data_IF_803841180920
#
_entry.id   IF_803841180920
#
_cell.length_a   1.000
_cell.length_b   1.000
_cell.length_c   1.000
_cell.angle_alpha   90.00
_cell.angle_beta   90.00
_cell.angle_gamma   90.00
#
_symmetry.space_group_name_H-M   'P 1'
#
loop_
_entity.id
_entity.type
_entity.pdbx_description
1 polymer ?
#
# COMPACT_ATOMS: atom_id res chain seq x y z
N UNK A 1 -11.75 -15.40 39.18
CA UNK A 1 -11.20 -14.89 38.45
C UNK A 1 -12.13 -13.93 37.43
N UNK A 2 -11.76 -12.74 37.47
CA UNK A 2 -12.24 -11.87 36.01
C UNK A 2 -11.53 -11.99 34.92
N UNK A 3 -12.36 -12.58 33.86
CA UNK A 3 -12.01 -12.20 32.67
C UNK A 3 -12.17 -11.11 32.58
N UNK A 4 -10.48 -10.18 32.25
CA UNK A 4 -11.06 -8.85 31.72
C UNK A 4 -10.94 -8.75 30.17
N UNK A 5 -12.42 -8.77 29.51
CA UNK A 5 -12.16 -8.29 28.06
C UNK A 5 -11.61 -7.16 28.03
N UNK A 6 -9.97 -7.50 27.54
CA UNK A 6 -9.25 -6.30 26.83
C UNK A 6 -10.71 -5.54 25.85
N UNK A 7 -11.37 -4.71 25.63
CA UNK A 7 -11.86 -3.86 24.43
C UNK A 7 -10.76 -3.48 23.70
N UNK A 8 -11.01 -3.76 22.65
CA UNK A 8 -9.99 -3.44 21.69
C UNK A 8 -10.37 -2.17 21.05
N UNK A 9 -9.90 -0.95 21.43
CA UNK A 9 -10.22 0.11 20.63
C UNK A 9 -10.10 0.00 19.02
N UNK A 10 -11.59 1.01 19.15
CA UNK A 10 -11.89 1.01 17.14
C UNK A 10 -10.98 2.06 16.79
N UNK A 11 -10.01 1.92 15.62
CA UNK A 11 -8.53 2.71 14.88
C UNK A 11 -9.51 3.90 14.51
N UNK A 12 -10.90 3.43 13.96
CA UNK A 12 -11.43 4.29 13.20
C UNK A 12 -11.05 6.08 13.63
N UNK A 13 -11.36 6.49 14.72
CA UNK A 13 -11.32 8.01 15.05
C UNK A 13 -9.87 8.38 15.13
N UNK A 14 -9.16 7.92 15.13
CA UNK A 14 -7.62 8.02 15.55
C UNK A 14 -6.76 7.93 13.78
N UNK A 15 -7.56 7.19 13.41
CA UNK A 15 -7.00 6.98 11.76
C UNK A 15 -8.13 8.26 11.18
N UNK A 16 -8.98 8.66 10.94
CA UNK A 16 -9.59 10.22 10.47
C UNK A 16 -8.95 10.96 11.12
N UNK A 17 -8.50 11.20 11.97
CA UNK A 17 -7.73 12.13 12.24
C UNK A 17 -6.73 12.55 11.79
N UNK A 18 -5.59 11.25 11.79
CA UNK A 18 -4.45 11.58 11.41
C UNK A 18 -4.78 11.92 9.74
N UNK A 19 -5.34 11.22 9.11
CA UNK A 19 -5.61 11.33 7.27
C UNK A 19 -6.32 12.95 7.64
N UNK A 20 -7.10 13.41 8.28
CA UNK A 20 -7.25 15.18 7.92
C UNK A 20 -6.64 15.80 8.47
N UNK A 21 -5.28 15.46 9.07
CA UNK A 21 -4.50 16.48 9.28
C UNK A 21 -2.99 16.11 8.14
N UNK A 22 -3.01 14.96 7.79
CA UNK A 22 -2.08 14.98 6.61
C UNK A 22 -2.47 15.52 5.38
N UNK A 23 -3.71 15.50 4.94
CA UNK A 23 -4.28 15.90 3.84
C UNK A 23 -4.27 17.48 3.75
N UNK A 24 -3.87 18.30 4.67
CA UNK A 24 -3.70 19.25 4.88
C UNK A 24 -2.11 20.10 4.72
N UNK A 25 -1.18 19.09 4.80
CA UNK A 25 0.30 19.44 4.42
C UNK A 25 0.42 19.58 3.06
N UNK A 26 0.88 20.92 2.73
CA UNK A 26 1.12 20.87 1.52
C UNK A 26 2.42 21.29 0.95
N UNK A 27 3.28 21.15 1.95
CA UNK A 27 4.65 21.36 1.61
C UNK A 27 5.30 19.93 1.67
N UNK A 28 5.48 19.21 0.69
CA UNK A 28 5.95 17.70 1.00
C UNK A 28 7.65 17.72 0.17
N UNK A 29 8.38 17.66 0.14
CA UNK A 29 9.89 17.97 -0.46
C UNK A 29 10.07 15.92 -1.10
N UNK A 30 10.18 15.49 -2.20
CA UNK A 30 10.89 14.43 -2.54
C UNK A 30 12.41 14.60 -1.69
N UNK A 31 12.87 13.71 -1.08
CA UNK A 31 14.05 13.35 -0.58
C UNK A 31 14.99 11.55 -1.09
N UNK A 32 13.83 10.87 -1.77
CA UNK A 32 14.63 9.98 -2.34
C UNK A 32 14.05 9.55 -3.83
N UNK A 33 14.92 8.43 -4.14
CA UNK A 33 14.40 8.55 -5.93
C UNK A 33 14.69 7.30 -6.21
N UNK A 34 13.92 6.82 -6.90
CA UNK A 34 14.46 5.36 -7.60
C UNK A 34 14.27 5.32 -9.21
N UNK A 35 13.94 4.38 -10.19
CA UNK A 35 13.72 4.14 -10.93
C UNK A 35 12.56 4.78 -11.65
N UNK A 36 11.60 4.48 -11.30
CA UNK A 36 10.56 5.06 -12.23
C UNK A 36 9.85 5.79 -10.62
N UNK A 37 9.94 6.19 -9.68
CA UNK A 37 9.60 7.26 -8.56
C UNK A 37 10.58 7.80 -7.99
N UNK A 38 10.04 9.30 -7.76
CA UNK A 38 10.98 10.22 -6.75
C UNK A 38 10.07 10.52 -5.64
N UNK A 39 10.31 10.53 -4.14
CA UNK A 39 9.16 10.30 -3.54
C UNK A 39 9.86 11.05 -1.97
N UNK A 40 8.80 10.83 -1.04
CA UNK A 40 9.62 12.01 0.11
C UNK A 40 9.14 10.51 1.15
N UNK A 41 10.60 10.31 1.58
CA UNK A 41 10.91 8.98 2.75
C UNK A 41 10.79 10.02 4.28
N UNK A 42 10.00 9.86 5.23
CA UNK A 42 10.09 10.49 6.59
C UNK A 42 10.81 9.90 7.34
N UNK A 43 11.83 10.94 8.04
CA UNK A 43 12.84 10.61 8.71
C UNK A 43 12.85 9.47 10.04
N UNK A 44 11.79 9.50 9.82
CA UNK A 44 11.54 7.83 10.95
C UNK A 44 11.05 6.54 10.38
N UNK A 45 11.19 6.74 9.01
CA UNK A 45 11.13 5.30 8.32
C UNK A 45 12.46 4.85 7.67
N UNK A 46 12.73 3.55 7.41
CA UNK A 46 14.05 3.42 6.84
C UNK A 46 13.20 2.31 5.52
N UNK A 47 14.22 3.15 4.69
CA UNK A 47 14.31 2.11 3.11
C UNK A 47 14.87 0.48 3.74
N UNK A 48 14.31 -0.51 3.71
CA UNK A 48 14.87 -1.80 4.08
C UNK A 48 15.59 -2.60 2.46
N UNK A 49 14.90 -2.39 1.32
CA UNK A 49 15.21 -2.99 -0.08
C UNK A 49 14.86 -2.30 -1.00
N UNK A 50 15.54 -1.61 -2.01
CA UNK A 50 14.99 -0.57 -2.82
C UNK A 50 14.67 -2.05 -4.00
N UNK A 51 13.74 -1.54 -5.20
CA UNK A 51 13.76 -2.09 -6.31
C UNK A 51 13.41 -1.25 -7.58
N UNK A 52 13.13 -1.92 -8.65
CA UNK A 52 12.52 -1.23 -9.88
C UNK A 52 11.40 -0.60 -9.32
N UNK A 53 10.39 -1.40 -9.28
CA UNK A 53 9.03 -1.38 -9.12
C UNK A 53 7.96 -1.24 -7.78
N UNK A 54 9.18 -2.08 -6.83
CA UNK A 54 8.76 -2.26 -5.63
C UNK A 54 9.76 -2.00 -4.42
N UNK A 55 9.34 -1.08 -3.47
CA UNK A 55 10.81 -0.54 -2.41
C UNK A 55 10.09 -1.06 -1.00
N UNK A 56 10.64 -1.39 -0.24
CA UNK A 56 10.29 -2.06 1.07
C UNK A 56 10.98 -1.09 2.42
N UNK A 57 9.40 -0.68 3.15
CA UNK A 57 10.54 0.28 4.09
C UNK A 57 10.26 -0.74 5.81
N UNK A 58 10.77 0.18 6.81
CA UNK A 58 10.19 -0.29 7.82
C UNK A 58 9.80 0.96 8.82
N UNK A 59 8.83 1.17 9.55
CA UNK A 59 8.17 1.93 10.27
C UNK A 59 7.96 1.64 11.92
N UNK A 60 8.93 1.62 12.55
CA UNK A 60 9.36 0.94 14.49
C UNK A 60 9.03 -0.13 14.25
N UNK A 61 8.29 -0.73 14.34
CA UNK A 61 8.24 -2.54 14.34
C UNK A 61 7.26 -3.17 13.18
N UNK A 62 6.99 -2.15 12.17
CA UNK A 62 6.00 -2.43 11.24
C UNK A 62 6.88 -2.42 9.35
N UNK A 63 6.88 -3.22 9.18
CA UNK A 63 7.16 -3.31 7.61
C UNK A 63 5.77 -2.81 6.55
N UNK A 64 6.61 -2.41 5.79
CA UNK A 64 5.04 -2.16 4.45
C UNK A 64 6.07 -2.09 3.50
N UNK A 65 5.54 -2.19 2.49
CA UNK A 65 5.68 -2.14 0.75
C UNK A 65 5.10 -1.07 0.42
N UNK A 66 5.80 -0.62 -0.92
CA UNK A 66 5.22 0.31 -1.87
C UNK A 66 5.67 0.07 -3.40
N UNK A 67 4.40 -0.30 -4.07
CA UNK A 67 4.85 -0.63 -6.06
C UNK A 67 4.31 0.15 -6.39
N UNK A 68 4.78 0.39 -7.45
CA UNK A 68 4.21 1.09 -8.98
C UNK A 68 3.33 0.57 -9.56
N UNK A 69 1.78 0.98 -9.20
CA UNK A 69 0.68 0.59 -9.63
C UNK A 69 1.03 0.84 -11.44
N UNK A 70 1.66 -0.12 -12.10
CA UNK A 70 1.64 -0.20 -13.52
C UNK A 70 0.40 -0.61 -14.39
N UNK A 71 -0.60 -1.71 -13.88
CA UNK A 71 -1.84 -1.44 -14.18
C UNK A 71 -2.57 -0.39 -14.12
N UNK A 72 -2.77 0.74 -12.47
CA UNK A 72 -3.49 1.72 -12.88
C UNK A 72 -3.08 2.43 -13.43
N UNK A 73 -1.56 2.83 -13.94
CA UNK A 73 -0.81 3.68 -15.05
C UNK A 73 -1.17 3.29 -16.19
N UNK A 74 -1.31 2.20 -16.86
CA UNK A 74 -1.86 1.83 -18.00
C UNK A 74 -3.35 2.01 -18.31
N UNK A 75 -4.02 1.61 -17.31
CA UNK A 75 -5.21 1.60 -17.88
C UNK A 75 -5.70 3.22 -17.93
N UNK A 76 -5.35 3.92 -17.05
CA UNK A 76 -5.74 5.37 -16.66
C UNK A 76 -5.73 5.83 -18.66
N UNK A 77 -4.77 5.73 -19.06
CA UNK A 77 -3.95 5.74 -20.35
C UNK A 77 -4.70 5.23 -21.61
N UNK A 78 -5.33 4.15 -21.48
CA UNK A 78 -5.50 3.19 -22.83
C UNK A 78 -7.15 2.84 -22.41
N UNK A 79 -7.83 2.52 -21.03
CA UNK A 79 -9.25 1.90 -20.49
C UNK A 79 -9.53 2.73 -19.44
N UNK A 80 -9.71 4.84 -19.67
CA UNK A 80 -10.05 5.42 -18.97
C UNK A 80 -11.17 5.25 -17.88
N UNK A 81 -12.39 4.49 -18.44
CA UNK A 81 -13.13 4.02 -18.05
C UNK A 81 -13.24 2.92 -17.16
N UNK A 82 -12.68 2.29 -17.00
CA UNK A 82 -12.00 1.20 -15.88
C UNK A 82 -11.87 2.19 -14.40
N UNK A 83 -12.96 1.55 -13.45
CA UNK A 83 -12.60 2.01 -12.11
C UNK A 83 -11.93 0.75 -11.93
N UNK A 84 -10.97 1.58 -10.76
CA UNK A 84 -10.35 0.57 -9.55
C UNK A 84 -11.22 -0.38 -8.99
N UNK A 85 -11.36 -2.07 -9.18
CA UNK A 85 -11.86 -2.75 -8.08
C UNK A 85 -10.99 -3.23 -7.27
N UNK A 86 -11.13 -3.95 -6.16
CA UNK A 86 -10.37 -4.32 -5.08
C UNK A 86 -11.01 -5.87 -5.22
N UNK A 87 -11.89 -5.85 -5.35
CA UNK A 87 -12.81 -6.64 -5.57
C UNK A 87 -12.24 -8.43 -5.27
N UNK A 88 -12.20 -9.17 -3.95
CA UNK A 88 -11.88 -10.49 -3.95
C UNK A 88 -10.23 -10.59 -3.48
N UNK A 89 -9.75 -9.85 -3.12
CA UNK A 89 -8.33 -9.93 -2.59
C UNK A 89 -7.90 -9.94 -1.09
N UNK A 90 -8.95 -9.37 -0.32
CA UNK A 90 -9.01 -9.80 1.17
C UNK A 90 -10.20 -9.80 1.69
N UNK A 91 -10.14 -11.51 2.66
CA UNK A 91 -11.55 -11.40 2.96
C UNK A 91 -12.08 -9.92 3.91
N UNK A 92 -13.17 -9.97 3.39
CA UNK A 92 -13.92 -8.98 3.79
C UNK A 92 -15.01 -8.80 5.35
N UNK A 93 -14.31 -9.83 5.84
CA UNK A 93 -14.74 -10.13 7.08
C UNK A 93 -14.24 -9.74 8.48
N UNK A 94 -13.05 -9.66 7.62
CA UNK A 94 -11.55 -8.84 8.74
C UNK A 94 -11.57 -7.05 8.27
N UNK A 95 -12.62 -6.57 7.51
CA UNK A 95 -12.44 -5.63 7.34
C UNK A 95 -12.52 -4.25 8.54
N UNK A 96 -11.49 -3.53 9.31
CA UNK A 96 -11.77 -2.55 10.59
C UNK A 96 -12.04 -1.34 10.03
N UNK A 97 -11.68 -1.21 8.94
CA UNK A 97 -11.92 0.38 8.25
C UNK A 97 -11.67 0.21 7.04
N UNK A 98 -12.21 1.74 6.71
CA UNK A 98 -12.34 1.67 4.81
C UNK A 98 -12.62 3.27 4.82
N UNK A 99 -11.43 3.91 4.24
CA UNK A 99 -11.26 4.98 3.71
C UNK A 99 -11.85 5.51 1.85
N UNK A 100 -12.30 6.29 1.04
CA UNK A 100 -11.95 6.76 -0.39
C UNK A 100 -11.88 8.61 -0.44
N UNK A 101 -11.36 8.38 -0.77
CA UNK A 101 -11.32 10.00 -0.88
C UNK A 101 -10.54 10.94 -1.99
N UNK A 102 -10.08 12.04 -1.79
CA UNK A 102 -9.10 12.84 -3.16
C UNK A 102 -7.93 13.29 -2.10
N UNK A 103 -6.69 13.11 -2.54
CA UNK A 103 -5.48 14.14 -2.24
C UNK A 103 -5.04 14.87 -3.20
N UNK A 104 -4.26 15.78 -2.68
CA UNK A 104 -3.73 16.69 -3.39
C UNK A 104 -1.90 16.41 -3.12
N UNK A 105 -1.20 16.06 -4.55
CA UNK A 105 0.38 15.85 -4.09
C UNK A 105 1.26 17.16 -4.15
N UNK A 106 2.36 16.76 -4.39
CA UNK A 106 3.51 17.56 -4.26
C UNK A 106 3.41 18.79 -5.32
N UNK A 107 3.02 18.52 -6.63
CA UNK A 107 2.72 19.13 -7.58
C UNK A 107 1.59 20.04 -7.68
N UNK A 108 0.51 19.55 -6.50
CA UNK A 108 -0.87 20.16 -7.06
C UNK A 108 -1.56 19.43 -7.54
N UNK A 109 -1.29 18.50 -8.12
CA UNK A 109 -2.31 17.30 -8.87
C UNK A 109 -3.44 16.44 -7.94
N UNK A 110 -4.28 15.96 -8.52
CA UNK A 110 -5.78 15.76 -7.35
C UNK A 110 -5.46 14.22 -7.80
N UNK A 111 -5.52 13.25 -7.11
CA UNK A 111 -5.44 11.83 -6.83
C UNK A 111 -6.69 11.37 -6.29
N UNK A 112 -7.41 10.26 -7.03
CA UNK A 112 -8.31 9.03 -6.28
C UNK A 112 -7.60 8.34 -4.67
N UNK A 113 -8.10 7.97 -3.83
CA UNK A 113 -7.50 6.88 -3.28
C UNK A 113 -8.64 6.00 -2.79
N UNK A 114 -7.98 4.69 -2.52
CA UNK A 114 -8.84 3.86 -1.26
C UNK A 114 -7.83 3.43 -0.57
N UNK A 115 -7.99 3.43 1.08
CA UNK A 115 -7.24 2.83 1.96
C UNK A 115 -8.37 2.20 2.96
N UNK A 116 -7.42 1.02 2.98
CA UNK A 116 -8.25 -0.17 3.96
C UNK A 116 -7.63 -0.66 5.23
N UNK A 117 -7.95 -1.31 6.37
CA UNK A 117 -7.24 -1.96 6.72
C UNK A 117 -8.15 -3.13 7.16
N UNK A 118 -7.37 -4.27 7.43
CA UNK A 118 -7.74 -5.12 7.58
C UNK A 118 -7.33 -5.84 9.05
N UNK A 119 -7.63 -6.98 9.89
CA UNK A 119 -7.64 -7.56 11.06
C UNK A 119 -6.64 -9.02 11.13
N UNK A 120 -5.97 -8.90 11.08
CA UNK A 120 -5.39 -10.43 11.28
C UNK A 120 -4.51 -11.22 12.33
N UNK A 121 -5.54 -11.60 13.43
CA UNK A 121 -5.10 -12.25 14.63
C UNK A 121 -4.48 -11.09 15.17
N UNK A 122 -3.19 -10.47 15.91
CA UNK A 122 -2.50 -9.48 16.66
C UNK A 122 -2.15 -8.09 16.16
N UNK A 123 -2.49 -8.37 14.50
CA UNK A 123 -1.57 -7.57 13.77
C UNK A 123 -3.19 -6.70 12.45
N UNK A 124 -2.20 -5.67 11.86
CA UNK A 124 -3.35 -5.39 11.31
C UNK A 124 -2.42 -5.01 9.68
N UNK A 125 -3.87 -5.51 8.73
CA UNK A 125 -2.81 -5.48 6.77
C UNK A 125 -3.58 -3.98 6.77
N UNK A 126 -2.94 -3.04 6.43
CA UNK A 126 -2.77 -1.97 5.61
C UNK A 126 -2.94 -2.12 4.20
N UNK A 127 -3.54 -1.34 3.77
CA UNK A 127 -4.00 -1.33 2.13
C UNK A 127 -4.30 -0.10 1.27
N UNK A 128 -3.17 0.53 1.07
CA UNK A 128 -3.76 1.74 0.74
C UNK A 128 -3.43 1.68 -1.21
N UNK A 129 -4.15 2.02 -1.96
CA UNK A 129 -3.87 2.40 -3.64
C UNK A 129 -4.25 3.61 -4.20
N UNK A 130 -3.89 4.42 -5.33
CA UNK A 130 -3.87 5.26 -5.81
C UNK A 130 -4.28 5.16 -7.61
N UNK A 131 -3.86 5.73 -8.29
CA UNK A 131 -3.27 5.42 -9.93
C UNK A 131 -2.53 4.85 -9.91
N UNK A 132 -1.15 5.40 -9.20
CA UNK A 132 0.23 5.45 -9.34
C UNK A 132 0.75 4.47 -8.84
N UNK A 133 0.57 4.16 -7.05
CA UNK A 133 1.30 3.59 -6.03
C UNK A 133 -0.11 2.52 -5.63
N UNK A 134 0.77 1.46 -4.74
CA UNK A 134 0.30 0.61 -4.38
C UNK A 134 1.07 0.49 -2.51
N UNK A 135 0.33 0.84 -1.62
CA UNK A 135 0.84 0.28 -0.41
C UNK A 135 0.53 -0.63 0.10
N UNK A 136 1.26 -1.73 1.25
CA UNK A 136 0.69 -2.47 1.80
C UNK A 136 1.58 -3.04 3.07
N UNK A 137 0.96 -3.34 3.83
CA UNK A 137 2.04 -3.86 4.89
C UNK A 137 0.65 -4.22 6.44
N UNK A 138 2.19 -5.08 7.15
CA UNK A 138 1.66 -5.12 8.68
C UNK A 138 1.87 -4.16 9.40
N UNK A 139 1.05 -3.68 10.26
CA UNK A 139 1.41 -2.83 11.62
C UNK A 139 0.28 -3.48 12.88
N UNK A 140 1.67 -3.55 14.10
CA UNK A 140 0.93 -3.72 15.50
C UNK A 140 -0.71 -2.42 15.57
N UNK A 141 -1.09 -2.65 16.61
CA UNK A 141 -1.80 -2.05 17.35
C UNK A 141 -1.09 -0.71 17.66
N UNK A 142 -0.46 -0.57 18.31
CA UNK A 142 0.44 0.70 18.35
C UNK A 142 1.35 1.28 16.94
N UNK A 143 1.67 0.39 16.18
CA UNK A 143 2.17 1.54 14.78
C UNK A 143 1.44 1.51 13.95
N UNK A 144 -0.32 1.27 13.78
CA UNK A 144 -1.26 1.51 12.86
C UNK A 144 -1.63 3.11 12.50
N UNK A 145 -1.50 3.77 12.93
CA UNK A 145 -2.03 5.16 13.31
C UNK A 145 -0.80 6.25 12.34
N UNK A 146 0.33 5.54 13.42
CA UNK A 146 1.66 5.93 12.78
C UNK A 146 2.05 5.51 10.91
N UNK A 147 2.06 4.39 11.00
CA UNK A 147 2.60 3.96 9.73
C UNK A 147 1.45 4.65 8.86
N UNK A 148 -0.39 4.24 8.89
CA UNK A 148 -1.06 4.94 8.02
C UNK A 148 -0.54 6.49 7.46
N UNK A 149 0.04 7.15 8.40
CA UNK A 149 0.42 8.51 8.73
C UNK A 149 1.56 8.61 7.35
N UNK A 150 2.63 7.69 7.34
CA UNK A 150 3.74 7.91 6.71
C UNK A 150 3.31 7.02 5.17
N UNK A 151 2.44 6.25 4.97
CA UNK A 151 1.60 5.53 3.71
C UNK A 151 1.46 7.08 3.15
N UNK A 152 0.41 7.50 3.67
CA UNK A 152 -0.09 9.09 2.86
C UNK A 152 1.31 10.10 2.55
N UNK A 153 1.90 10.44 3.94
CA UNK A 153 2.58 11.46 3.49
C UNK A 153 3.50 11.09 1.79
N UNK A 154 4.45 9.33 1.95
CA UNK A 154 4.49 9.48 0.78
C UNK A 154 3.50 9.40 -0.39
N UNK A 155 3.27 8.85 -0.11
CA UNK A 155 2.17 8.87 -1.59
C UNK A 155 1.33 10.51 -2.03
N UNK A 156 1.56 11.46 -1.33
CA UNK A 156 1.86 12.81 -1.60
C UNK A 156 3.04 13.30 -1.78
N UNK A 157 3.61 12.91 -1.21
CA UNK A 157 5.27 13.03 -2.19
C UNK A 157 5.69 12.43 -2.90
N UNK A 158 4.88 11.55 -3.72
CA UNK A 158 5.74 10.57 -4.59
C UNK A 158 5.43 11.71 -6.26
N UNK A 159 6.31 11.54 -6.88
CA UNK A 159 6.39 11.94 -8.43
C UNK A 159 6.40 10.49 -9.34
N UNK A 160 5.46 9.70 -10.43
CA UNK A 160 5.90 8.28 -10.69
C UNK A 160 6.02 8.87 -12.76
N UNK A 161 7.12 8.41 -13.05
CA UNK A 161 7.51 8.85 -14.46
C UNK A 161 6.72 7.86 -15.04
N UNK A 162 5.32 8.52 -15.59
CA UNK A 162 4.66 7.53 -16.44
C UNK A 162 5.22 7.55 -17.72
N UNK A 163 5.22 8.31 -18.34
CA UNK A 163 6.12 8.14 -20.30
C UNK A 163 6.58 6.46 -19.37
N UNK A 164 7.66 6.57 -18.78
CA UNK A 164 9.08 5.61 -18.48
C UNK A 164 8.27 4.25 -18.30
N UNK A 165 7.54 4.48 -17.31
CA UNK A 165 6.53 3.04 -16.98
C UNK A 165 5.96 2.55 -18.23
N UNK A 166 4.92 3.24 -19.12
CA UNK A 166 4.09 3.40 -19.92
C UNK A 166 5.03 2.77 -21.41
N UNK A 167 6.13 3.68 -21.62
CA UNK A 167 6.88 2.57 -23.05
C UNK A 167 7.82 1.32 -22.48
N UNK A 168 8.10 1.01 -21.02
CA UNK A 168 8.24 -0.06 -21.05
C UNK A 168 7.42 -1.27 -20.44
N UNK A 169 6.04 -1.22 -20.31
CA UNK A 169 5.18 -1.98 -19.80
C UNK A 169 3.75 -2.07 -20.48
N UNK A 170 3.49 -0.86 -21.12
CA UNK A 170 2.37 -1.54 -22.07
C UNK A 170 2.29 -2.23 -23.29
N UNK A 171 3.43 -3.03 -23.36
CA UNK A 171 3.46 -3.75 -24.26
C UNK A 171 3.98 -5.35 -23.84
N UNK A 172 3.98 -5.45 -22.35
CA UNK A 172 4.27 -6.76 -22.27
C UNK A 172 3.01 -7.43 -21.40
N UNK A 173 2.91 -8.89 -21.80
CA UNK A 173 1.78 -9.37 -21.62
C UNK A 173 1.84 -9.92 -19.77
N UNK A 174 3.27 -9.59 -19.47
CA UNK A 174 3.04 -10.23 -18.27
C UNK A 174 4.42 -8.91 -17.40
N UNK A 175 3.87 -8.68 -15.89
CA UNK A 175 4.71 -7.45 -14.83
C UNK A 175 5.83 -8.64 -14.02
N UNK A 176 6.71 -8.47 -13.82
CA UNK A 176 7.21 -9.14 -12.93
C UNK A 176 7.79 -8.10 -11.75
N UNK A 177 7.06 -8.15 -10.59
CA UNK A 177 7.75 -7.36 -9.80
C UNK A 177 8.58 -7.77 -8.91
N UNK A 178 9.52 -7.27 -7.95
CA UNK A 178 10.66 -8.04 -7.31
C UNK A 178 9.68 -8.02 -6.12
N UNK A 179 9.88 -9.29 -5.67
CA UNK A 179 9.81 -10.46 -4.22
C UNK A 179 9.88 -9.67 -3.01
N UNK A 180 9.47 -9.17 -2.09
CA UNK A 180 9.64 -8.68 -1.34
C UNK A 180 9.18 -9.09 0.31
N UNK A 181 10.32 -9.43 1.36
CA UNK A 181 9.69 -10.19 2.53
C UNK A 181 9.42 -8.90 3.52
N UNK A 182 7.91 -9.39 4.24
CA UNK A 182 7.40 -8.40 4.84
C UNK A 182 7.33 -9.32 6.29
N UNK A 183 8.04 -9.24 7.35
CA UNK A 183 8.34 -9.81 8.73
C UNK A 183 6.98 -11.31 8.30
N UNK A 184 7.78 -12.27 8.47
CA UNK A 184 6.56 -13.43 8.60
C UNK A 184 5.93 -14.13 7.29
N UNK A 185 6.19 -13.20 6.24
CA UNK A 185 4.88 -13.67 5.25
C UNK A 185 5.99 -13.35 4.09
N UNK A 186 6.16 -14.19 2.98
CA UNK A 186 6.69 -13.68 1.56
C UNK A 186 5.52 -13.13 0.80
N UNK A 187 5.04 -12.07 0.53
CA UNK A 187 4.00 -11.76 -0.18
C UNK A 187 4.62 -12.14 -1.64
N UNK A 188 4.58 -12.76 -2.67
CA UNK A 188 4.24 -13.04 -3.99
C UNK A 188 3.24 -12.09 -4.61
N UNK A 189 3.57 -10.88 -5.34
CA UNK A 189 3.02 -10.24 -6.27
C UNK A 189 2.54 -10.99 -7.15
N UNK A 190 1.61 -10.73 -8.07
CA UNK A 190 0.91 -11.78 -8.76
C UNK A 190 1.97 -11.29 -9.69
N UNK A 191 1.80 -12.78 -10.71
CA UNK A 191 3.17 -12.15 -12.83
C UNK A 191 2.21 -11.36 -13.21
N UNK A 192 1.34 -11.19 -13.21
CA UNK A 192 0.57 -10.65 -14.38
C UNK A 192 -0.12 -9.26 -14.18
N UNK A 193 0.24 -8.17 -12.88
CA UNK A 193 -0.05 -6.57 -12.46
C UNK A 193 -1.59 -7.71 -12.49
N UNK A 194 -2.45 -8.39 -12.26
CA UNK A 194 -3.69 -8.88 -11.80
C UNK A 194 -3.90 -9.07 -10.59
N UNK A 195 -4.05 -7.87 -9.69
CA UNK A 195 -3.94 -8.03 -8.01
C UNK A 195 -5.18 -8.82 -7.90
N UNK A 196 -5.66 -10.43 -8.57
CA UNK A 196 -6.53 -11.33 -8.30
C UNK A 196 -5.96 -12.32 -8.05
N UNK A 197 -4.39 -12.21 -7.51
CA UNK A 197 -3.46 -13.41 -7.42
C UNK A 197 -2.78 -13.25 -6.19
N UNK A 198 -3.21 -12.51 -5.20
CA UNK A 198 -2.69 -12.59 -3.93
C UNK A 198 -2.74 -13.78 -2.88
N UNK A 199 -2.47 -14.51 -3.00
CA UNK A 199 -2.01 -15.64 -2.12
C UNK A 199 -1.92 -15.65 -0.79
N UNK A 200 -2.40 -15.29 0.16
CA UNK A 200 -2.22 -15.22 1.59
C UNK A 200 -1.86 -16.66 2.10
N UNK A 201 -0.36 -17.01 2.36
CA UNK A 201 0.26 -17.99 2.42
C UNK A 201 -1.04 -19.25 3.44
N UNK A 202 0.23 -20.16 3.15
CA UNK A 202 -0.19 -21.65 3.68
C UNK A 202 -1.14 -22.35 3.60
N UNK A 203 -1.90 -22.72 3.13
CA UNK A 203 -2.33 -24.20 3.06
C UNK A 203 -1.25 -25.32 2.45
N UNK A 204 -0.66 -26.07 3.43
CA UNK A 204 -0.05 -27.18 3.50
C UNK A 204 -0.81 -28.02 2.77
N UNK A 205 -0.39 -28.43 1.39
CA UNK A 205 -1.14 -29.78 0.48
C UNK A 205 -0.83 -30.84 1.07
N UNK A 206 -1.35 -31.36 2.00
CA UNK A 206 -0.96 -32.48 2.57
C UNK A 206 -1.50 -33.86 1.00
N UNK A 207 -0.14 -34.35 0.66
CA UNK A 207 -0.03 -35.24 -0.01
C UNK A 207 -1.06 -36.86 0.27
N UNK A 208 -1.64 -36.95 -0.68
CA UNK A 208 -2.38 -38.71 -0.40
C UNK A 208 -1.50 -39.29 -0.56
N UNK A 209 -1.29 -40.50 0.25
CA UNK A 209 -0.87 -41.50 0.36
C UNK A 209 -1.27 -42.56 -0.75
#
# INVERSE_FOLDING_TARGET
>A
MLCGCVSIADPAPELDQVFSADMKQEKIRRNNYSTYIDYYLPSDTSELEGGKLSDSFTYHNSTFIMDVNISGIINEKYYPSEQFSDEGFFDRNKLQYSRQGTYVDADGESHEYLYRVYRYDEKYLTYFVCRDLIFYGYASEDDLVGLSSRILLMAKGAEVRHNDVVANYSLRDEIDYEKKQINLFETIMPVNGNVNEFVIGGKEEESPQ
#
